data_IF_492944979181
#
_entry.id   IF_492944979181
#
_cell.length_a   1.000
_cell.length_b   1.000
_cell.length_c   1.000
_cell.angle_alpha   90.00
_cell.angle_beta   90.00
_cell.angle_gamma   90.00
#
_symmetry.space_group_name_H-M   'P 1'
#
loop_
_entity.id
_entity.type
_entity.pdbx_description
1 polymer ?
#
# COMPACT_ATOMS: atom_id res chain seq x y z
N UNK A 1 22.73 1.39 -1.61
CA UNK A 1 21.76 -0.02 -2.09
C UNK A 1 21.48 -0.72 -0.39
N UNK A 2 21.63 -0.22 0.72
CA UNK A 2 21.42 -0.82 2.15
C UNK A 2 19.66 0.41 1.84
N UNK A 3 19.85 1.51 1.53
CA UNK A 3 18.26 2.71 1.64
C UNK A 3 17.42 1.31 0.91
N UNK A 4 17.26 0.97 -0.21
CA UNK A 4 16.22 0.35 -0.77
C UNK A 4 15.57 -0.91 0.06
N UNK A 5 16.60 -1.44 0.73
CA UNK A 5 16.41 -2.92 1.12
C UNK A 5 15.37 -2.59 2.22
N UNK A 6 15.26 -1.26 3.01
CA UNK A 6 14.75 -1.16 3.81
C UNK A 6 13.39 -0.64 3.34
N UNK A 7 13.29 0.37 2.38
CA UNK A 7 11.95 1.36 1.93
C UNK A 7 11.09 -0.52 1.56
N UNK A 8 11.61 -1.15 0.81
CA UNK A 8 11.29 -2.41 0.64
C UNK A 8 10.59 -2.97 1.45
N UNK A 9 11.05 -3.60 2.61
CA UNK A 9 10.61 -4.06 3.95
C UNK A 9 9.39 -3.00 4.80
N UNK A 10 9.85 -2.07 4.68
CA UNK A 10 8.83 -1.46 5.38
C UNK A 10 7.19 -1.72 4.72
N UNK A 11 7.04 -1.14 3.40
CA UNK A 11 5.74 -1.67 2.39
C UNK A 11 5.30 -3.12 2.42
N UNK A 12 6.36 -3.94 2.66
CA UNK A 12 5.97 -5.47 3.18
C UNK A 12 5.32 -5.43 4.55
N UNK A 13 5.76 -4.89 5.58
CA UNK A 13 4.96 -4.57 6.87
C UNK A 13 4.14 -3.84 6.74
N UNK A 14 3.77 -3.07 6.20
CA UNK A 14 2.39 -2.42 6.21
C UNK A 14 1.35 -2.82 5.61
N UNK A 15 1.65 -3.75 4.61
CA UNK A 15 0.91 -4.33 3.51
C UNK A 15 -0.07 -5.73 4.39
N UNK A 16 1.36 -6.68 5.18
CA UNK A 16 0.49 -7.49 6.01
C UNK A 16 0.14 -7.09 7.60
N UNK A 17 0.12 -6.07 8.23
CA UNK A 17 -0.86 -5.34 9.03
C UNK A 17 -2.05 -5.45 8.44
N UNK A 18 -2.15 -4.58 6.95
CA UNK A 18 -3.32 -4.70 7.08
C UNK A 18 -4.48 -6.01 6.36
N UNK A 19 -3.63 -6.84 5.75
CA UNK A 19 -4.55 -8.13 6.02
C UNK A 19 -4.36 -8.99 6.92
N UNK A 20 -4.22 -8.86 8.01
CA UNK A 20 -4.05 -8.58 9.37
C UNK A 20 -5.91 -8.09 9.98
N UNK A 21 -5.70 -6.92 9.41
CA UNK A 21 -6.73 -6.66 10.03
C UNK A 21 -7.75 -6.59 9.30
N UNK A 22 -7.86 -7.23 8.05
CA UNK A 22 -9.27 -8.04 7.30
C UNK A 22 -9.57 -9.48 7.72
N UNK A 23 -8.19 -10.46 8.32
CA UNK A 23 -8.60 -11.50 8.82
C UNK A 23 -9.26 -10.89 10.74
N UNK A 24 -9.02 -10.20 11.17
CA UNK A 24 -9.82 -9.88 12.33
C UNK A 24 -10.88 -9.82 12.44
N UNK A 25 -11.36 -8.33 11.44
CA UNK A 25 -12.60 -8.73 10.93
C UNK A 25 -13.32 -9.35 10.62
N UNK A 26 -12.83 -10.73 9.41
CA UNK A 26 -13.33 -11.81 9.20
C UNK A 26 -13.79 -12.75 10.25
N UNK A 27 -12.82 -13.31 11.39
CA UNK A 27 -12.73 -14.15 12.24
C UNK A 27 -13.65 -13.38 13.32
N UNK A 28 -14.27 -11.84 13.69
CA UNK A 28 -14.96 -11.44 14.71
C UNK A 28 -16.50 -11.62 14.26
N UNK A 29 -16.22 -11.58 12.93
CA UNK A 29 -17.44 -11.73 11.92
C UNK A 29 -18.91 -9.78 12.04
N UNK A 30 -17.03 -8.88 12.23
CA UNK A 30 -17.18 -7.75 12.15
C UNK A 30 -17.16 -6.97 11.03
N UNK A 31 -18.41 -6.00 10.44
CA UNK A 31 -18.38 -5.40 9.59
C UNK A 31 -18.18 -4.45 9.71
N UNK A 32 -16.54 -3.91 8.65
CA UNK A 32 -16.26 -2.51 9.32
C UNK A 32 -16.82 -1.31 8.16
N UNK A 33 -17.01 -0.05 8.49
CA UNK A 33 -17.97 0.80 7.53
C UNK A 33 -16.93 0.84 6.05
N UNK A 34 -17.74 1.56 5.55
CA UNK A 34 -17.13 1.88 4.22
C UNK A 34 -15.87 2.64 4.32
N UNK A 35 -15.61 3.84 5.11
CA UNK A 35 -14.54 4.91 5.40
C UNK A 35 -13.72 3.66 5.74
N UNK A 36 -13.66 3.22 6.70
CA UNK A 36 -12.54 2.07 8.04
C UNK A 36 -12.31 1.14 6.51
N UNK A 37 -12.85 0.50 5.75
CA UNK A 37 -12.77 -0.13 5.07
C UNK A 37 -12.05 0.23 3.78
N UNK A 38 -12.45 1.06 2.95
CA UNK A 38 -11.32 1.99 2.33
C UNK A 38 -9.75 2.64 2.55
N UNK A 39 -9.99 3.10 4.21
CA UNK A 39 -8.45 3.34 4.69
C UNK A 39 -7.58 1.97 5.05
N UNK A 40 -7.96 0.67 4.83
CA UNK A 40 -6.99 -0.28 4.84
C UNK A 40 -7.05 -1.20 3.81
N UNK A 41 -7.91 -1.10 2.77
CA UNK A 41 -8.09 -1.32 1.36
C UNK A 41 -7.16 -0.65 0.07
N UNK A 42 -6.69 0.43 1.09
CA UNK A 42 -5.57 0.79 -0.63
C UNK A 42 -4.25 0.42 0.13
N UNK A 43 -4.53 0.35 1.25
CA UNK A 43 -2.62 -0.50 2.01
C UNK A 43 -3.13 -2.39 1.24
N UNK A 44 -4.05 -2.92 1.85
CA UNK A 44 -3.94 -4.45 1.01
C UNK A 44 -4.24 -5.12 -0.53
N UNK A 45 -4.09 -4.17 -0.87
CA UNK A 45 -4.51 -3.92 -2.16
C UNK A 45 -2.79 -4.78 -3.30
N UNK A 46 -2.14 -4.34 -2.42
CA UNK A 46 -0.66 -4.50 -2.61
C UNK A 46 -0.50 -3.91 -3.64
N UNK A 47 -0.74 -2.81 -4.50
CA UNK A 47 0.12 -1.73 -5.74
C UNK A 47 1.20 -1.26 -5.47
N UNK A 48 1.29 -0.84 -4.56
CA UNK A 48 2.48 -0.07 -3.42
C UNK A 48 3.41 -0.41 -3.58
N UNK A 49 3.51 -2.32 -2.59
CA UNK A 49 4.75 -2.91 -2.36
C UNK A 49 4.82 -3.52 -3.79
N UNK A 50 4.22 -3.95 -4.51
CA UNK A 50 4.60 -4.82 -5.87
C UNK A 50 5.17 -3.60 -6.18
N UNK A 51 4.87 -2.35 -6.95
CA UNK A 51 5.51 -1.21 -7.62
C UNK A 51 6.58 -0.68 -7.19
N UNK A 52 6.96 -0.52 -5.54
CA UNK A 52 7.92 -0.07 -5.13
C UNK A 52 9.13 -1.90 -5.24
N UNK A 53 8.87 -3.19 -5.44
CA UNK A 53 9.31 -4.16 -5.51
C UNK A 53 9.87 -4.09 -6.92
N UNK A 54 9.36 -4.13 -7.85
CA UNK A 54 9.76 -3.74 -9.14
C UNK A 54 10.46 -2.22 -9.48
N UNK A 55 10.40 -1.42 -8.38
CA UNK A 55 11.64 -0.34 -8.48
C UNK A 55 12.88 -0.43 -8.47
N UNK A 56 12.75 -1.33 -7.17
CA UNK A 56 14.14 -1.95 -6.49
C UNK A 56 14.86 -2.92 -7.08
N UNK A 57 14.11 -3.58 -7.91
CA UNK A 57 14.80 -4.73 -8.76
C UNK A 57 15.73 -3.89 -10.26
N UNK A 58 14.70 -2.42 -10.85
CA UNK A 58 15.24 -1.93 -11.59
C UNK A 58 16.84 -1.15 -11.77
N UNK A 59 17.78 -1.39 -12.53
CA UNK A 59 19.07 -1.40 -12.71
C UNK A 59 18.97 0.26 -12.45
N UNK A 60 18.32 1.19 -13.21
CA UNK A 60 18.76 2.69 -13.62
C UNK A 60 17.69 3.26 -12.56
N UNK A 61 16.56 3.13 -12.12
CA UNK A 61 16.00 4.23 -11.72
C UNK A 61 16.66 4.86 -10.12
N UNK A 62 16.78 6.36 -10.35
CA UNK A 62 17.25 7.20 -9.48
C UNK A 62 15.92 7.60 -8.14
N UNK A 63 16.87 7.17 -7.02
CA UNK A 63 16.33 7.53 -5.25
C UNK A 63 15.00 8.03 -5.37
N UNK A 64 15.33 9.46 -6.34
CA UNK A 64 13.97 10.85 -6.32
C UNK A 64 12.91 10.40 -6.80
N UNK A 65 12.81 9.24 -7.83
CA UNK A 65 11.13 8.66 -8.10
C UNK A 65 10.61 7.90 -7.43
N UNK A 66 11.65 6.80 -6.64
CA UNK A 66 11.24 6.33 -5.48
C UNK A 66 10.83 6.81 -4.35
N UNK A 67 11.64 7.56 -4.00
CA UNK A 67 11.18 8.87 -2.80
C UNK A 67 9.58 9.20 -3.13
N UNK A 68 10.21 10.18 -4.54
CA UNK A 68 8.62 10.66 -5.16
C UNK A 68 7.05 9.80 -4.69
N UNK A 69 7.44 8.37 -5.18
CA UNK A 69 6.36 7.45 -5.18
C UNK A 69 5.68 6.99 -3.66
N UNK A 70 7.20 7.01 -2.81
CA UNK A 70 6.56 7.03 -1.57
C UNK A 70 5.81 8.34 -0.70
N UNK A 71 6.77 9.30 -0.97
CA UNK A 71 6.25 10.79 -0.10
C UNK A 71 5.18 11.21 -1.10
N UNK A 72 4.36 10.53 -2.26
CA UNK A 72 2.69 11.02 -2.05
C UNK A 72 1.58 10.12 -1.79
N UNK A 73 1.53 9.47 -0.41
CA UNK A 73 0.52 8.75 -0.44
C UNK A 73 -1.30 9.51 -0.17
N UNK A 74 -1.16 10.89 -0.75
CA UNK A 74 -2.27 11.70 -0.55
C UNK A 74 -2.59 11.89 -2.33
N UNK A 75 -2.26 11.37 -2.88
CA UNK A 75 -2.25 11.53 -4.31
C UNK A 75 -3.03 10.13 -4.73
N UNK A 76 -2.62 9.65 -4.70
CA UNK A 76 -2.85 7.76 -4.63
C UNK A 76 -3.98 7.11 -3.96
N UNK A 77 -4.08 7.65 -3.15
CA UNK A 77 -5.16 7.28 -1.93
C UNK A 77 -6.26 7.81 -2.43
N UNK A 78 -6.21 9.08 -3.12
CA UNK A 78 -7.07 9.35 -3.98
C UNK A 78 -7.76 8.67 -5.26
N UNK A 79 -6.95 8.28 -5.87
CA UNK A 79 -7.44 7.50 -6.65
C UNK A 79 -8.21 5.97 -6.20
N UNK A 80 -7.58 5.40 -5.68
CA UNK A 80 -8.27 4.08 -4.72
C UNK A 80 -9.21 4.30 -4.21
N UNK A 81 -9.58 5.61 -3.64
CA UNK A 81 -11.26 6.04 -3.47
C UNK A 81 -12.34 6.12 -4.44
N UNK A 82 -11.58 6.63 -5.79
CA UNK A 82 -12.18 7.01 -6.95
C UNK A 82 -12.55 5.75 -7.87
N UNK A 83 -11.67 5.39 -7.99
CA UNK A 83 -12.06 3.78 -8.22
C UNK A 83 -12.59 2.52 -7.44
N UNK A 84 -13.26 2.92 -6.67
CA UNK A 84 -13.84 2.02 -5.61
C UNK A 84 -15.32 2.98 -5.38
N UNK A 85 -14.94 4.15 -5.65
CA UNK A 85 -16.46 4.93 -5.83
C UNK A 85 -17.24 5.02 -7.43
N UNK A 86 -16.68 4.37 -8.58
CA UNK A 86 -17.74 3.93 -9.61
C UNK A 86 -18.42 2.29 -9.19
N UNK A 87 -19.38 2.44 -8.51
CA UNK A 87 -20.48 1.84 -8.56
C UNK A 87 -21.03 2.50 -10.29
#
# INVERSE_FOLDING_TARGET
MICFWFVCLFQWVDLCKAYLEEAKWYHLGYTPTLDEYLDNAWVSISVHATLTSVFCMAEELTERELIGFSYCPCHYKALVHACSAIR
#
